data_IF_314816750317
#
_entry.id   IF_314816750317
#
_cell.length_a   1.000
_cell.length_b   1.000
_cell.length_c   1.000
_cell.angle_alpha   90.00
_cell.angle_beta   90.00
_cell.angle_gamma   90.00
#
_symmetry.space_group_name_H-M   'P 1'
#
loop_
_entity.id
_entity.type
_entity.pdbx_description
1 polymer ?
#
# COMPACT_ATOMS: atom_id res chain seq x y z
N UNK A 1 -1.61 -9.61 -5.16
CA UNK A 1 -2.67 -8.69 -5.90
C UNK A 1 -1.28 -8.07 -6.79
N UNK A 2 -1.81 -8.06 -7.73
CA UNK A 2 -1.04 -7.34 -9.28
C UNK A 2 -1.01 -5.81 -9.18
N UNK A 3 -0.59 -5.27 -10.15
CA UNK A 3 -0.40 -3.55 -10.43
C UNK A 3 -2.11 -2.97 -10.52
N UNK A 4 -2.90 -3.96 -11.24
CA UNK A 4 -4.12 -3.18 -11.77
C UNK A 4 -5.25 -3.86 -11.06
N UNK A 5 -5.01 -4.93 -10.09
CA UNK A 5 -6.16 -4.90 -8.77
C UNK A 5 -5.60 -3.89 -7.46
N UNK A 6 -3.95 -3.59 -7.41
CA UNK A 6 -4.02 -2.63 -6.39
C UNK A 6 -4.64 -1.58 -6.77
N UNK A 7 -4.27 -1.34 -8.40
CA UNK A 7 -4.76 0.30 -8.20
C UNK A 7 -6.11 0.36 -8.58
N UNK A 8 -6.58 -0.66 -8.46
CA UNK A 8 -8.55 -0.49 -8.63
C UNK A 8 -8.94 -0.76 -7.11
N UNK A 9 -8.57 -1.27 -6.13
CA UNK A 9 -8.48 -1.13 -4.75
C UNK A 9 -8.38 -0.07 -3.85
N UNK A 10 -7.19 0.74 -4.52
CA UNK A 10 -6.70 1.83 -3.77
C UNK A 10 -7.66 3.40 -4.53
N UNK A 11 -8.37 2.87 -5.81
CA UNK A 11 -8.68 4.14 -6.43
C UNK A 11 -7.19 4.95 -7.24
N UNK A 12 -6.43 4.72 -7.48
CA UNK A 12 -5.41 5.04 -8.27
C UNK A 12 -4.93 4.78 -9.37
N UNK A 13 -4.24 5.79 -9.92
CA UNK A 13 -3.98 5.23 -11.98
C UNK A 13 -3.01 4.31 -11.79
N UNK A 14 -2.89 3.13 -12.72
CA UNK A 14 -1.66 1.99 -12.89
C UNK A 14 -0.70 2.50 -12.79
N UNK A 15 -0.08 3.88 -13.35
CA UNK A 15 1.22 4.09 -13.44
C UNK A 15 1.77 4.67 -12.04
N UNK A 16 1.08 5.28 -11.13
CA UNK A 16 1.18 5.67 -9.87
C UNK A 16 1.51 4.15 -9.29
N UNK A 17 0.73 3.20 -9.17
CA UNK A 17 0.93 2.10 -8.84
C UNK A 17 2.00 1.22 -9.63
N UNK A 18 2.44 1.52 -10.43
CA UNK A 18 3.83 0.56 -11.35
C UNK A 18 5.24 1.13 -10.76
N UNK A 19 5.01 2.63 -10.14
CA UNK A 19 6.00 3.68 -9.59
C UNK A 19 6.16 3.01 -8.15
N UNK A 20 5.30 2.60 -7.23
CA UNK A 20 5.76 2.15 -6.69
C UNK A 20 6.14 0.96 -6.48
N UNK A 21 6.11 0.16 -7.49
CA UNK A 21 6.33 -1.57 -7.35
C UNK A 21 7.96 -1.28 -7.62
N UNK A 22 8.00 -0.17 -8.70
CA UNK A 22 9.63 0.20 -8.89
C UNK A 22 10.42 0.65 -8.22
N UNK A 23 10.06 1.70 -6.99
CA UNK A 23 10.43 2.34 -6.23
C UNK A 23 11.10 3.67 -6.32
N UNK A 24 10.33 4.07 -7.55
CA UNK A 24 10.48 5.23 -7.84
C UNK A 24 9.43 6.12 -6.97
N UNK A 25 8.47 5.86 -6.58
CA UNK A 25 7.59 6.43 -5.53
C UNK A 25 7.50 6.15 -4.67
N UNK A 26 7.12 6.67 -3.76
CA UNK A 26 7.49 6.30 -2.10
C UNK A 26 5.58 5.57 -1.97
N UNK A 27 5.19 4.11 -1.48
CA UNK A 27 4.27 3.49 -1.52
C UNK A 27 4.10 3.87 -0.13
N UNK A 28 2.26 3.99 -0.17
CA UNK A 28 1.85 4.10 1.49
C UNK A 28 1.82 2.09 1.69
N UNK A 29 1.62 1.37 0.79
CA UNK A 29 1.72 0.17 1.21
C UNK A 29 2.53 -0.78 1.16
N UNK A 30 3.30 -1.90 1.55
CA UNK A 30 4.58 -2.69 1.81
C UNK A 30 5.11 -2.84 0.41
N UNK A 31 6.71 -3.06 0.50
CA UNK A 31 7.65 -3.39 -0.67
C UNK A 31 6.70 -4.86 -1.10
N UNK A 32 6.44 -4.55 -2.95
CA UNK A 32 6.00 -5.99 -3.11
C UNK A 32 6.85 -7.23 -3.24
N UNK A 33 6.50 -8.20 -3.28
CA UNK A 33 7.06 -9.45 -3.49
C UNK A 33 7.73 -9.44 -4.95
N UNK A 34 8.86 -9.83 -5.04
CA UNK A 34 9.62 -9.87 -6.09
C UNK A 34 10.12 -11.68 -5.76
N UNK A 35 10.29 -12.42 -7.10
CA UNK A 35 11.15 -13.82 -7.25
C UNK A 35 12.69 -13.48 -7.25
N UNK A 36 13.05 -14.61 -6.99
CA UNK A 36 14.56 -14.73 -7.19
C UNK A 36 15.63 -13.99 -7.72
N UNK A 37 14.51 -13.87 -8.91
CA UNK A 37 15.50 -12.74 -10.35
C UNK A 37 15.03 -11.67 -10.19
N UNK A 38 14.40 -11.13 -9.24
CA UNK A 38 14.16 -9.47 -9.03
C UNK A 38 12.49 -9.46 -9.61
N UNK A 39 12.23 -10.31 -10.50
CA UNK A 39 10.86 -9.99 -11.20
C UNK A 39 9.45 -10.00 -10.09
N UNK A 40 8.89 -8.54 -10.77
CA UNK A 40 7.71 -8.86 -10.01
C UNK A 40 6.57 -9.18 -9.60
N UNK A 41 6.37 -9.73 -8.50
CA UNK A 41 5.24 -10.87 -8.41
C UNK A 41 3.85 -10.16 -8.17
N UNK A 42 4.06 -9.12 -7.34
CA UNK A 42 3.23 -8.66 -6.64
C UNK A 42 2.77 -8.21 -5.12
N UNK A 43 1.80 -7.92 -4.90
CA UNK A 43 1.56 -7.59 -3.25
C UNK A 43 0.89 -8.64 -2.65
N UNK A 44 1.28 -9.52 -1.42
CA UNK A 44 0.11 -10.05 -0.26
C UNK A 44 -1.18 -9.33 -0.08
N UNK A 45 -2.05 -9.95 0.01
CA UNK A 45 -3.15 -9.10 -0.08
C UNK A 45 -3.46 -9.12 1.64
N UNK A 46 -3.15 -9.81 2.16
CA UNK A 46 -2.91 -9.68 3.90
C UNK A 46 -2.09 -8.83 4.23
N UNK A 47 -1.21 -7.99 3.37
CA UNK A 47 -0.15 -7.14 3.83
C UNK A 47 -0.95 -5.81 3.37
N UNK A 48 -1.69 -5.45 2.36
CA UNK A 48 -2.41 -4.59 1.94
C UNK A 48 -3.31 -4.13 2.66
N UNK A 49 -4.51 -5.23 3.00
CA UNK A 49 -5.48 -5.22 4.33
C UNK A 49 -5.02 -4.72 5.59
N UNK A 50 -3.79 -5.57 6.17
CA UNK A 50 -3.46 -5.01 7.27
C UNK A 50 -2.98 -3.07 7.53
N UNK A 51 -2.32 -3.02 6.50
CA UNK A 51 -2.03 -1.33 5.97
C UNK A 51 -3.12 -0.57 5.93
N UNK A 52 -3.83 -0.76 5.55
CA UNK A 52 -5.56 -0.62 5.04
C UNK A 52 -5.98 -0.40 6.24
N UNK A 53 -6.08 -1.28 7.26
CA UNK A 53 -7.17 -1.48 8.58
C UNK A 53 -5.90 -0.55 9.43
N UNK A 54 -4.96 -0.42 9.51
CA UNK A 54 -3.90 0.87 10.47
C UNK A 54 -4.19 1.87 9.90
N UNK A 55 -4.04 2.34 8.82
CA UNK A 55 -4.33 3.79 8.35
C UNK A 55 -5.91 3.89 8.24
N UNK A 56 -7.00 3.30 8.48
CA UNK A 56 -8.27 3.57 9.28
C UNK A 56 -8.03 3.72 10.56
N UNK A 57 -7.51 2.68 11.40
CA UNK A 57 -7.42 3.24 13.02
C UNK A 57 -6.72 4.49 12.95
N UNK A 58 -5.38 4.51 12.30
CA UNK A 58 -4.90 6.17 12.38
C UNK A 58 -5.99 7.73 11.80
N UNK A 59 -6.54 7.24 10.82
CA UNK A 59 -7.66 8.19 10.66
C UNK A 59 -8.94 8.40 11.64
N UNK A 60 -9.31 7.47 12.14
CA UNK A 60 -10.30 6.89 13.03
C UNK A 60 -9.74 7.92 14.51
N UNK A 61 -8.92 7.40 15.15
CA UNK A 61 -7.85 8.06 16.14
C UNK A 61 -8.19 8.81 15.91
N UNK A 62 -6.98 10.26 14.54
CA UNK A 62 -6.83 11.59 14.48
C UNK A 62 -8.64 12.09 14.26
N UNK A 63 -9.48 11.57 13.43
CA UNK A 63 -10.88 11.84 13.71
C UNK A 63 -11.49 11.79 15.53
N UNK A 64 -11.32 11.26 15.83
CA UNK A 64 -11.70 10.99 17.61
C UNK A 64 -10.83 11.75 18.39
N UNK A 65 -9.41 12.63 18.08
CA UNK A 65 -8.63 13.31 19.03
C UNK A 65 -7.87 12.56 19.70
N UNK A 66 -7.49 10.83 19.26
CA UNK A 66 -6.87 10.07 20.68
C UNK A 66 -5.45 10.29 20.24
N UNK A 67 -5.16 10.94 19.28
CA UNK A 67 -3.69 11.17 18.40
C UNK A 67 -3.65 12.44 19.48
N UNK A 68 -2.36 12.22 20.66
CA UNK A 68 -1.47 13.54 21.18
C UNK A 68 -0.48 13.23 20.81
N UNK A 69 -0.40 14.22 19.66
CA UNK A 69 1.53 15.02 19.44
C UNK A 69 2.05 15.19 20.37
N UNK A 70 2.83 14.01 20.54
CA UNK A 70 4.25 14.07 21.48
C UNK A 70 5.06 14.52 20.86
#
# INVERSE_FOLDING_TARGET
>A
MTIRELAAHCHRSYSTVAKWSSGHLTSPYPEPVRGVNGCFMGWRREDIERTDEANRYSRADYLQGKVTRR
#
